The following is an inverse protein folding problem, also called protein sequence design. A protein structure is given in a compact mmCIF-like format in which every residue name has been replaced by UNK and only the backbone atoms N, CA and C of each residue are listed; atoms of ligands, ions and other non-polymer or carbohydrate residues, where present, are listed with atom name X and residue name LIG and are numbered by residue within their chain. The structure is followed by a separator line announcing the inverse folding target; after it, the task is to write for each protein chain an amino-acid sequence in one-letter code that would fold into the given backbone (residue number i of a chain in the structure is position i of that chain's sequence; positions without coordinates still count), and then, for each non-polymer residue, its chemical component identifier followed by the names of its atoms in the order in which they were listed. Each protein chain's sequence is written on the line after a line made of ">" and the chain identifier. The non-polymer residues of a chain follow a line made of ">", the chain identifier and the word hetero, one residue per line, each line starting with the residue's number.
data_IF_430031204393
#
_entry.id   IF_430031204393
#
_cell.length_a   1.000
_cell.length_b   1.000
_cell.length_c   1.000
_cell.angle_alpha   90.00
_cell.angle_beta   90.00
_cell.angle_gamma   90.00
#
_symmetry.space_group_name_H-M   'P 1'
#
loop_
_entity.id
_entity.type
_entity.pdbx_description
1 polymer ?
#
# COMPACT_ATOMS: atom_id res chain seq x y z
N UNK A 1 26.39 38.69 67.85
CA UNK A 1 26.56 38.71 66.56
C UNK A 1 26.69 37.26 65.95
N UNK A 2 25.48 36.32 65.86
CA UNK A 2 25.50 35.24 65.92
C UNK A 2 23.78 34.80 65.26
N UNK A 3 22.76 35.94 65.19
CA UNK A 3 21.86 35.07 65.29
C UNK A 3 21.21 36.03 63.94
N UNK A 4 22.16 36.06 63.42
CA UNK A 4 21.66 36.75 62.03
C UNK A 4 21.80 35.82 61.13
N UNK A 5 22.75 35.25 60.84
CA UNK A 5 23.08 34.22 60.20
C UNK A 5 22.07 33.13 59.67
N UNK A 6 21.67 32.52 60.97
CA UNK A 6 20.93 31.30 61.20
C UNK A 6 19.35 31.83 60.29
N UNK A 7 19.03 32.95 60.42
CA UNK A 7 17.96 33.12 60.08
C UNK A 7 18.21 32.87 58.74
N UNK A 8 18.99 33.72 57.96
CA UNK A 8 19.17 33.44 56.22
C UNK A 8 19.64 32.19 55.96
N UNK A 9 19.95 31.11 56.43
CA UNK A 9 20.40 29.52 56.07
C UNK A 9 18.98 28.86 56.44
N UNK A 10 18.49 29.28 57.01
CA UNK A 10 16.99 28.95 56.97
C UNK A 10 15.87 29.10 56.24
N UNK A 11 15.96 30.77 55.39
CA UNK A 11 14.80 30.79 54.70
C UNK A 11 15.94 30.54 52.84
N UNK A 12 16.94 30.75 52.66
CA UNK A 12 17.36 30.04 52.00
C UNK A 12 17.30 28.36 51.53
N UNK A 13 17.03 27.91 52.63
CA UNK A 13 16.78 26.49 52.75
C UNK A 13 14.95 26.06 52.12
N UNK A 14 14.44 26.92 52.79
CA UNK A 14 12.84 26.73 52.41
C UNK A 14 12.43 27.02 51.30
N UNK A 15 13.26 28.27 50.32
CA UNK A 15 13.27 28.74 49.25
C UNK A 15 13.62 27.40 48.47
N UNK A 16 15.11 27.40 48.27
CA UNK A 16 15.45 26.16 47.51
C UNK A 16 14.41 24.39 47.43
N UNK A 17 14.00 24.38 48.33
CA UNK A 17 12.49 23.27 49.31
C UNK A 17 11.33 23.68 48.20
N UNK A 18 11.25 24.75 48.01
CA UNK A 18 9.82 24.89 47.28
C UNK A 18 10.19 25.50 45.77
N UNK A 19 11.05 25.88 45.41
CA UNK A 19 11.55 26.02 43.74
C UNK A 19 11.49 24.74 43.50
N UNK A 20 12.26 23.57 44.38
CA UNK A 20 12.19 22.00 44.08
C UNK A 20 10.58 21.57 43.95
N UNK A 21 9.99 21.84 44.93
CA UNK A 21 8.55 21.25 45.06
C UNK A 21 7.78 21.63 43.70
N UNK A 22 8.03 23.43 43.19
CA UNK A 22 6.88 23.67 42.32
C UNK A 22 7.88 22.87 40.59
N UNK A 23 9.08 23.23 40.93
CA UNK A 23 9.52 21.97 39.42
C UNK A 23 8.98 20.59 39.33
N UNK A 24 8.80 20.23 40.57
CA UNK A 24 8.32 18.33 40.34
C UNK A 24 7.19 18.53 39.89
N UNK A 25 6.22 19.68 40.49
CA UNK A 25 4.82 19.47 39.94
C UNK A 25 4.51 20.02 38.76
N UNK A 26 5.16 21.21 38.03
CA UNK A 26 5.37 21.25 37.07
C UNK A 26 5.70 20.12 36.20
N UNK A 27 6.47 19.65 36.48
CA UNK A 27 7.09 18.39 35.36
C UNK A 27 6.17 17.63 35.08
N UNK A 28 5.30 17.18 36.40
CA UNK A 28 3.98 15.87 36.61
C UNK A 28 3.05 16.45 35.75
N UNK A 29 2.37 17.68 36.14
CA UNK A 29 1.44 18.40 35.02
C UNK A 29 2.03 18.08 33.40
N UNK A 30 3.04 18.28 33.21
CA UNK A 30 3.20 18.41 31.52
C UNK A 30 3.30 16.68 31.47
N UNK A 31 3.70 15.43 32.37
CA UNK A 31 3.59 14.16 31.94
C UNK A 31 2.02 13.70 31.83
N UNK A 32 1.40 13.72 32.30
CA UNK A 32 -0.14 14.24 32.88
C UNK A 32 -0.82 14.33 31.03
N UNK A 33 -0.56 15.55 30.74
CA UNK A 33 -1.11 16.47 29.89
C UNK A 33 0.08 15.40 28.39
N UNK A 34 0.83 15.13 28.21
CA UNK A 34 1.30 14.60 27.67
C UNK A 34 0.69 13.03 27.27
N UNK A 35 0.88 12.02 27.71
CA UNK A 35 0.08 10.92 28.29
C UNK A 35 -1.38 10.91 27.44
N UNK A 36 -2.00 12.09 27.89
CA UNK A 36 -3.71 12.81 27.29
C UNK A 36 -3.56 12.50 25.83
N UNK A 37 -2.38 13.03 25.21
CA UNK A 37 -2.41 13.76 24.06
C UNK A 37 -1.65 12.52 23.07
N UNK A 38 -0.84 11.77 23.83
CA UNK A 38 -0.46 10.44 23.20
C UNK A 38 -1.42 9.42 22.84
N UNK A 39 -2.40 9.20 23.92
CA UNK A 39 -3.64 8.15 23.52
C UNK A 39 -4.91 9.01 22.81
N UNK A 40 -4.76 10.25 22.63
CA UNK A 40 -5.52 10.68 22.03
C UNK A 40 -4.84 10.42 20.13
N UNK A 41 -3.73 10.77 20.05
CA UNK A 41 -3.44 10.71 19.04
C UNK A 41 -3.21 9.02 18.42
N UNK A 42 -3.02 8.40 19.60
CA UNK A 42 -3.27 6.85 19.04
C UNK A 42 -4.69 6.31 18.84
N UNK A 43 -5.61 7.08 19.67
CA UNK A 43 -7.17 6.38 19.36
C UNK A 43 -7.61 7.02 18.30
N UNK A 44 -6.83 8.30 17.45
CA UNK A 44 -7.33 8.80 15.81
C UNK A 44 -6.81 8.21 15.19
N UNK A 45 -5.22 7.32 15.06
CA UNK A 45 -5.14 6.77 14.26
C UNK A 45 -5.47 4.99 14.53
N UNK A 46 -6.52 4.32 15.95
CA UNK A 46 -6.75 3.46 15.47
C UNK A 46 -8.21 2.98 15.11
N UNK A 47 -8.99 4.62 15.03
CA UNK A 47 -10.48 5.01 14.88
C UNK A 47 -10.87 4.31 13.34
N UNK A 48 -9.97 4.46 12.29
CA UNK A 48 -10.25 4.19 10.77
C UNK A 48 -10.34 2.45 10.89
N UNK A 49 -9.80 1.42 11.66
CA UNK A 49 -9.62 -0.03 11.79
C UNK A 49 -10.97 -0.56 12.27
N UNK A 50 -11.85 0.59 12.81
CA UNK A 50 -13.11 0.30 13.24
C UNK A 50 -14.62 0.30 12.17
N UNK A 51 -14.03 1.10 11.49
CA UNK A 51 -14.61 1.34 10.17
C UNK A 51 -14.75 1.03 8.86
N UNK A 52 -13.74 -0.14 9.32
CA UNK A 52 -13.35 -0.87 7.91
C UNK A 52 -14.11 -1.75 7.92
N UNK A 53 -15.03 -2.66 8.83
CA UNK A 53 -15.46 -4.30 8.93
C UNK A 53 -16.81 -4.26 8.94
N UNK A 54 -17.76 -3.21 7.74
CA UNK A 54 -19.03 -3.06 7.41
C UNK A 54 -18.98 -3.38 5.92
N UNK A 55 -19.39 -4.86 5.96
CA UNK A 55 -19.50 -5.22 4.59
C UNK A 55 -19.01 -6.73 4.25
N UNK A 56 -19.91 -7.63 3.98
CA UNK A 56 -19.13 -9.18 3.94
C UNK A 56 -19.47 -10.25 5.22
N UNK A 57 -20.46 -10.97 5.17
CA UNK A 57 -20.76 -11.61 6.64
C UNK A 57 -20.55 -13.01 6.18
N UNK A 58 -19.71 -14.05 6.02
CA UNK A 58 -19.70 -15.28 6.02
C UNK A 58 -18.33 -15.86 5.78
N UNK A 59 -17.18 -15.73 6.08
CA UNK A 59 -16.33 -16.88 6.11
C UNK A 59 -15.97 -17.26 7.58
N UNK A 60 -15.25 -18.38 7.38
CA UNK A 60 -14.69 -19.24 8.66
C UNK A 60 -13.63 -18.25 9.55
N UNK A 61 -13.83 -18.02 11.15
CA UNK A 61 -13.34 -17.44 12.26
C UNK A 61 -12.13 -18.12 12.07
N UNK A 62 -11.17 -19.02 11.45
CA UNK A 62 -10.22 -19.79 11.71
C UNK A 62 -8.62 -18.79 10.31
N UNK A 63 -9.41 -18.14 9.33
CA UNK A 63 -8.84 -17.81 8.67
C UNK A 63 -8.95 -15.89 8.75
N UNK A 64 -9.58 -15.66 10.25
CA UNK A 64 -10.00 -14.01 9.70
C UNK A 64 -8.78 -13.75 11.14
N UNK A 65 -8.34 -14.35 11.70
CA UNK A 65 -6.49 -13.81 12.48
C UNK A 65 -5.74 -13.46 11.85
N UNK A 66 -5.66 -14.22 11.09
CA UNK A 66 -4.38 -14.22 10.13
C UNK A 66 -3.73 -13.31 8.99
N UNK A 67 -4.87 -13.08 8.58
CA UNK A 67 -5.67 -11.70 7.19
C UNK A 67 -5.92 -10.23 7.93
N UNK A 68 -6.06 -10.09 9.47
CA UNK A 68 -6.55 -8.89 10.32
C UNK A 68 -5.66 -7.92 10.19
N UNK A 69 -4.50 -7.79 10.12
CA UNK A 69 -3.95 -6.50 9.68
C UNK A 69 -2.91 -6.44 8.83
N UNK A 70 -3.54 -5.14 7.67
CA UNK A 70 -2.49 -4.80 6.53
C UNK A 70 -1.18 -4.93 6.89
N UNK A 71 -0.58 -5.21 5.90
CA UNK A 71 0.93 -4.32 6.21
C UNK A 71 1.13 -2.97 6.12
N UNK A 72 0.07 -1.72 5.69
CA UNK A 72 0.06 -0.54 6.25
C UNK A 72 -0.29 -0.33 7.69
N UNK A 73 -1.00 -1.09 7.88
CA UNK A 73 -1.55 -0.98 9.65
C UNK A 73 -0.25 -1.25 10.53
N UNK A 74 0.56 -2.40 10.17
CA UNK A 74 1.29 -2.71 11.06
C UNK A 74 2.32 -2.16 10.65
N UNK A 75 2.99 -1.34 9.94
CA UNK A 75 3.77 -0.25 9.33
C UNK A 75 3.20 1.14 10.07
N UNK A 76 1.95 1.76 10.06
CA UNK A 76 1.33 2.45 10.63
C UNK A 76 2.16 2.90 12.35
N UNK A 77 1.01 1.21 12.60
CA UNK A 77 1.57 1.01 14.53
C UNK A 77 2.95 1.38 14.78
N UNK A 78 3.69 0.90 14.23
CA UNK A 78 5.28 0.64 14.42
C UNK A 78 5.88 2.36 14.39
N UNK A 79 5.29 3.27 13.36
CA UNK A 79 5.91 4.96 13.07
C UNK A 79 5.40 5.26 14.72
N UNK A 80 3.69 5.03 14.93
CA UNK A 80 3.57 5.93 16.12
C UNK A 80 4.27 5.29 17.13
N UNK A 81 4.26 3.91 17.73
CA UNK A 81 5.12 3.26 19.10
C UNK A 81 6.55 4.18 18.93
N UNK A 82 6.92 4.33 17.77
CA UNK A 82 8.61 4.75 17.81
C UNK A 82 8.26 6.35 17.76
N UNK A 83 7.68 6.71 17.17
CA UNK A 83 7.40 8.11 17.46
C UNK A 83 6.93 8.68 18.84
N UNK A 84 6.44 8.05 19.45
CA UNK A 84 5.72 7.88 20.95
C UNK A 84 6.94 7.85 21.49
N UNK A 85 7.71 6.67 21.46
CA UNK A 85 8.67 6.19 22.31
C UNK A 85 9.96 7.48 22.46
N UNK A 86 10.46 8.15 21.24
CA UNK A 86 11.22 8.75 20.70
C UNK A 86 11.08 10.08 21.56
N UNK A 87 9.83 10.50 21.69
CA UNK A 87 8.81 11.49 21.88
C UNK A 87 9.29 11.92 23.13
N UNK A 88 8.99 10.87 24.24
CA UNK A 88 8.86 10.34 25.63
C UNK A 88 10.51 10.54 25.58
N UNK A 89 11.11 10.23 25.15
CA UNK A 89 12.78 10.35 25.73
C UNK A 89 13.43 11.18 25.57
N UNK A 90 12.80 12.05 24.60
CA UNK A 90 13.69 13.17 24.42
C UNK A 90 12.98 14.44 25.61
N UNK A 91 11.07 14.19 25.51
CA UNK A 91 11.14 15.42 26.49
C UNK A 91 11.16 15.26 27.71
N UNK A 92 11.38 14.08 28.29
CA UNK A 92 11.35 13.58 29.41
C UNK A 92 12.84 13.13 30.21
N UNK A 93 14.13 12.89 29.06
CA UNK A 93 15.43 12.37 29.24
C UNK A 93 15.84 12.60 30.66
N UNK A 94 15.76 14.16 31.17
CA UNK A 94 16.44 14.49 32.83
C UNK A 94 15.52 14.22 33.68
N UNK A 95 14.46 13.56 33.77
CA UNK A 95 13.28 13.02 34.18
C UNK A 95 13.77 11.33 34.52
N UNK A 96 13.74 10.39 33.60
CA UNK A 96 13.90 9.27 33.31
C UNK A 96 15.05 8.55 33.79
N UNK A 97 14.67 7.79 34.46
CA UNK A 97 16.03 7.13 35.22
C UNK A 97 16.67 5.99 33.39
N UNK A 98 17.96 5.81 33.86
CA UNK A 98 18.64 4.83 33.19
C UNK A 98 18.23 3.41 32.54
N UNK A 99 17.56 2.85 33.36
CA UNK A 99 17.01 1.70 33.52
C UNK A 99 15.79 1.59 32.22
N UNK A 100 14.88 2.99 32.67
CA UNK A 100 13.65 3.37 31.83
C UNK A 100 14.14 3.89 30.71
N UNK A 101 14.97 4.23 30.19
CA UNK A 101 15.84 5.07 29.30
C UNK A 101 16.12 3.41 27.90
N UNK A 102 16.72 2.79 28.76
CA UNK A 102 17.32 1.26 28.21
C UNK A 102 15.57 0.52 27.82
N UNK A 103 14.29 0.44 28.79
CA UNK A 103 13.38 -0.44 28.54
C UNK A 103 12.90 0.61 26.92
N UNK A 104 12.24 1.90 27.13
CA UNK A 104 12.06 2.86 25.99
C UNK A 104 12.85 2.58 24.52
N UNK A 105 14.21 2.58 24.99
CA UNK A 105 15.19 1.92 23.28
C UNK A 105 14.72 0.49 23.71
N UNK A 106 14.88 -0.13 24.30
CA UNK A 106 13.97 -1.86 23.85
C UNK A 106 13.07 -1.47 23.02
N UNK A 107 11.89 -1.08 23.77
CA UNK A 107 10.56 -1.05 22.83
C UNK A 107 10.88 -0.52 21.15
N UNK A 108 11.29 0.27 21.04
CA UNK A 108 11.72 1.12 19.89
C UNK A 108 12.25 -0.15 19.14
N UNK A 109 13.50 -1.00 19.45
CA UNK A 109 14.27 -1.77 19.07
C UNK A 109 13.25 -2.78 18.37
N UNK A 110 12.82 -3.26 19.16
CA UNK A 110 11.48 -4.41 19.40
C UNK A 110 10.68 -4.40 18.37
N UNK A 111 9.89 -3.01 18.60
CA UNK A 111 9.08 -2.67 17.19
C UNK A 111 9.43 -2.57 16.00
N UNK A 112 10.77 -2.36 16.04
CA UNK A 112 11.18 -1.91 14.22
C UNK A 112 11.55 -3.27 13.86
N UNK A 113 12.34 -4.68 14.67
CA UNK A 113 12.56 -5.99 14.45
C UNK A 113 11.28 -6.48 14.19
N UNK A 114 10.62 -6.62 15.11
CA UNK A 114 9.22 -7.47 14.54
C UNK A 114 7.91 -7.09 13.29
N UNK A 115 8.27 -5.59 13.04
CA UNK A 115 7.42 -5.47 12.24
C UNK A 115 8.39 -5.65 10.45
N UNK A 116 9.52 -5.41 10.89
CA UNK A 116 10.87 -5.78 9.57
C UNK A 116 10.54 -7.21 9.28
N UNK A 117 10.11 -7.96 10.37
CA UNK A 117 10.32 -9.30 10.30
C UNK A 117 9.26 -9.93 9.76
N UNK A 118 7.73 -9.40 10.29
CA UNK A 118 6.77 -9.15 9.90
C UNK A 118 6.89 -9.01 8.24
N UNK A 119 6.92 -7.96 7.70
CA UNK A 119 7.02 -7.36 6.61
C UNK A 119 7.82 -8.26 5.57
N UNK A 120 9.18 -8.92 5.63
CA UNK A 120 9.60 -9.62 5.26
C UNK A 120 8.95 -10.79 5.36
N UNK A 121 8.42 -11.65 6.25
CA UNK A 121 7.38 -12.90 6.20
C UNK A 121 6.51 -12.76 5.34
N UNK A 122 5.56 -11.99 5.39
CA UNK A 122 4.83 -11.47 4.85
C UNK A 122 4.74 -11.68 3.22
N UNK A 123 6.18 -10.84 2.81
CA UNK A 123 6.72 -10.85 1.35
C UNK A 123 6.96 -12.18 0.59
N UNK A 124 7.65 -12.68 1.84
CA UNK A 124 8.02 -14.02 1.36
C UNK A 124 6.87 -14.78 1.31
N UNK A 125 5.86 -15.40 2.14
CA UNK A 125 4.62 -15.67 2.00
C UNK A 125 3.66 -15.31 0.99
N UNK A 126 3.54 -14.38 0.44
CA UNK A 126 2.63 -14.28 -1.23
C UNK A 126 3.72 -14.73 -1.71
N UNK A 127 4.86 -14.49 -1.78
CA UNK A 127 5.76 -14.80 -3.18
C UNK A 127 5.32 -16.22 -3.35
N UNK A 128 5.56 -17.15 -2.21
CA UNK A 128 5.55 -18.52 -2.53
C UNK A 128 4.08 -18.68 -2.39
N UNK A 129 3.09 -18.31 -2.05
CA UNK A 129 1.46 -18.84 -2.13
C UNK A 129 1.17 -18.07 -3.52
N UNK A 130 1.54 -17.12 -3.92
CA UNK A 130 0.78 -16.75 -5.27
C UNK A 130 1.12 -17.83 -6.54
N UNK A 131 0.23 -17.44 -7.70
CA UNK A 131 0.25 -17.91 -8.26
C UNK A 131 1.40 -17.49 -9.32
N UNK A 132 2.35 -16.61 -9.52
CA UNK A 132 3.53 -16.04 -10.32
C UNK A 132 4.83 -16.71 -9.69
N UNK A 133 4.81 -17.08 -8.27
CA UNK A 133 5.81 -17.95 -7.40
C UNK A 133 6.92 -16.65 -7.45
N UNK A 134 6.14 -15.49 -7.72
CA UNK A 134 7.73 -14.17 -6.90
C UNK A 134 7.22 -12.71 -7.61
N UNK A 135 7.81 -11.87 -7.73
CA UNK A 135 7.56 -10.67 -8.31
C UNK A 135 7.93 -10.89 -9.81
N UNK A 136 6.81 -10.07 -10.40
CA UNK A 136 7.26 -10.86 -11.97
C UNK A 136 7.32 -8.93 -12.22
N UNK A 137 7.74 -9.04 -13.65
CA UNK A 137 7.61 -7.92 -14.53
C UNK A 137 7.68 -8.29 -16.18
N UNK A 138 6.69 -8.15 -16.28
CA UNK A 138 6.17 -9.02 -18.20
C UNK A 138 5.51 -7.60 -18.64
N UNK A 139 5.98 -7.76 -19.83
CA UNK A 139 5.79 -7.06 -21.09
C UNK A 139 4.90 -7.70 -22.22
N UNK A 140 3.74 -6.84 -22.55
CA UNK A 140 3.67 -7.04 -23.95
C UNK A 140 2.95 -6.12 -24.44
N UNK A 141 3.46 -6.13 -25.97
CA UNK A 141 2.92 -4.79 -26.53
C UNK A 141 1.55 -5.31 -27.31
N UNK A 142 0.96 -4.02 -27.73
CA UNK A 142 -0.38 -4.44 -28.40
C UNK A 142 -1.09 -3.50 -29.13
N UNK A 143 -2.08 -3.91 -30.40
CA UNK A 143 -2.83 -2.63 -31.01
C UNK A 143 -3.93 -3.22 -30.69
N UNK A 144 -4.53 -1.96 -31.29
CA UNK A 144 -6.60 -2.10 -31.22
C UNK A 144 -6.80 -1.07 -32.68
N UNK A 145 -7.30 -1.99 -33.67
CA UNK A 145 -8.25 -1.76 -34.26
C UNK A 145 -8.87 -1.94 -34.94
N UNK A 146 -10.08 -0.39 -35.38
CA UNK A 146 -11.67 -0.47 -35.48
C UNK A 146 -11.81 0.26 -37.29
N UNK A 147 -11.86 -0.79 -37.63
CA UNK A 147 -12.43 -0.88 -39.33
C UNK A 147 -11.45 0.08 -39.97
N UNK A 148 -10.42 -0.50 -39.61
CA UNK A 148 -8.81 -0.25 -40.73
C UNK A 148 -8.35 0.69 -39.92
N UNK A 149 -8.94 1.89 -38.75
CA UNK A 149 -8.08 2.73 -37.65
C UNK A 149 -7.30 2.20 -36.12
N UNK A 150 -6.46 2.68 -35.98
CA UNK A 150 -5.28 2.16 -35.19
C UNK A 150 -5.85 3.10 -33.98
N UNK A 151 -6.55 2.64 -33.46
CA UNK A 151 -7.12 2.85 -31.68
C UNK A 151 -5.74 3.45 -30.82
N UNK A 152 -5.73 4.48 -30.29
CA UNK A 152 -4.92 5.41 -29.70
C UNK A 152 -6.19 5.48 -28.17
N UNK A 153 -5.11 4.12 -26.91
CA UNK A 153 -5.61 4.47 -25.64
C UNK A 153 -5.96 5.46 -24.77
N UNK A 154 -6.17 6.32 -23.87
CA UNK A 154 -5.65 7.51 -23.30
C UNK A 154 -4.89 7.54 -22.99
N UNK A 155 -4.11 8.53 -22.68
CA UNK A 155 -2.37 9.18 -22.25
C UNK A 155 -2.55 9.46 -20.78
N UNK A 156 -1.46 8.45 -20.15
CA UNK A 156 -1.52 8.87 -18.76
C UNK A 156 -1.46 10.75 -18.34
N UNK A 157 -1.80 10.68 -16.92
CA UNK A 157 -1.93 12.37 -16.48
C UNK A 157 -1.45 12.46 -14.85
N UNK A 158 -0.70 13.26 -14.77
CA UNK A 158 -0.50 13.86 -13.87
C UNK A 158 0.90 12.82 -13.10
N UNK A 159 0.95 12.85 -12.39
CA UNK A 159 2.05 12.25 -11.00
C UNK A 159 2.45 10.62 -10.99
N UNK A 160 1.16 9.92 -11.42
CA UNK A 160 1.20 8.68 -11.30
C UNK A 160 1.45 7.82 -12.86
N UNK A 161 1.84 8.63 -13.56
CA UNK A 161 2.05 8.72 -15.02
C UNK A 161 2.17 6.92 -15.63
N UNK A 162 0.76 6.38 -15.22
CA UNK A 162 -0.10 5.07 -15.59
C UNK A 162 -1.25 5.46 -15.66
N UNK A 163 -1.81 4.76 -16.60
CA UNK A 163 -3.44 4.12 -16.73
C UNK A 163 -3.58 2.27 -16.27
N UNK A 164 -4.20 2.65 -15.37
CA UNK A 164 -4.57 0.74 -14.51
C UNK A 164 -4.19 0.91 -13.30
N UNK A 165 -4.16 -0.64 -12.97
CA UNK A 165 -3.79 -0.46 -10.71
C UNK A 165 -2.49 -0.07 -10.94
N UNK A 166 -1.63 -0.56 -10.02
CA UNK A 166 -0.02 -0.83 -9.67
C UNK A 166 0.87 -2.03 -10.44
N UNK A 167 -0.34 -3.28 -10.31
CA UNK A 167 0.15 -4.25 -10.93
C UNK A 167 -0.30 -4.84 -12.06
N UNK A 168 -0.94 -3.90 -13.05
CA UNK A 168 -1.31 -4.22 -13.99
C UNK A 168 -1.47 -2.43 -15.13
N UNK A 169 -0.79 -1.96 -15.98
CA UNK A 169 -1.23 -0.79 -16.32
C UNK A 169 -0.26 -0.88 -17.70
N UNK A 170 -0.92 0.51 -18.24
CA UNK A 170 0.12 0.94 -19.31
C UNK A 170 0.47 2.44 -19.32
N UNK A 171 1.71 2.96 -19.76
CA UNK A 171 2.16 4.11 -19.85
C UNK A 171 2.21 5.13 -20.87
N UNK A 172 1.11 4.57 -21.99
CA UNK A 172 0.93 5.30 -23.44
C UNK A 172 2.34 4.74 -24.29
N UNK A 173 2.78 3.89 -24.10
CA UNK A 173 3.26 3.62 -24.72
C UNK A 173 3.17 1.97 -25.69
N UNK A 174 1.84 1.72 -25.72
CA UNK A 174 1.64 0.93 -26.86
C UNK A 174 1.55 -0.57 -25.97
N UNK A 175 1.78 -0.65 -24.46
CA UNK A 175 2.43 -2.23 -23.82
C UNK A 175 2.18 -1.81 -22.87
N UNK A 176 1.89 -3.39 -22.57
CA UNK A 176 0.71 -3.92 -20.99
C UNK A 176 2.22 -4.19 -20.50
N UNK A 177 1.77 -3.42 -19.09
CA UNK A 177 2.78 -4.07 -17.93
C UNK A 177 2.53 -4.88 -16.69
N UNK A 178 2.88 -5.75 -16.52
CA UNK A 178 2.64 -6.47 -14.96
C UNK A 178 3.40 -6.49 -14.55
N UNK A 179 3.60 -6.30 -13.09
CA UNK A 179 4.56 -5.59 -12.42
C UNK A 179 3.64 -5.86 -10.99
N UNK A 180 4.54 -6.71 -10.22
CA UNK A 180 4.24 -7.27 -8.62
C UNK A 180 3.82 -8.60 -8.61
N UNK A 181 3.04 -9.25 -8.01
CA UNK A 181 2.97 -10.61 -6.94
C UNK A 181 1.54 -11.00 -7.63
N UNK A 182 1.58 -11.84 -8.70
CA UNK A 182 0.04 -12.33 -9.41
C UNK A 182 -0.26 -13.92 -8.46
N UNK A 183 -1.56 -12.83 -7.59
CA UNK A 183 -1.58 -13.78 -6.54
C UNK A 183 -2.49 -14.80 -7.03
N UNK A 184 -3.29 -15.18 -8.20
CA UNK A 184 -4.31 -15.33 -8.84
C UNK A 184 -3.60 -15.72 -10.45
N UNK A 185 -4.32 -16.53 -11.23
CA UNK A 185 -3.82 -16.73 -12.19
C UNK A 185 -4.51 -15.60 -13.15
N UNK A 186 -5.68 -15.42 -12.69
CA UNK A 186 -6.58 -14.44 -13.54
C UNK A 186 -6.13 -13.04 -13.49
N UNK A 187 -5.26 -12.44 -12.48
CA UNK A 187 -4.67 -10.97 -12.20
C UNK A 187 -3.84 -10.72 -13.67
N UNK A 188 -3.19 -11.84 -14.20
CA UNK A 188 -2.44 -11.89 -15.28
C UNK A 188 -3.20 -11.85 -16.64
N UNK A 189 -4.44 -11.97 -16.64
CA UNK A 189 -4.86 -11.93 -17.73
C UNK A 189 -5.35 -10.87 -18.47
N UNK A 190 -5.52 -10.76 -19.70
CA UNK A 190 -5.76 -9.51 -20.74
C UNK A 190 -7.20 -9.32 -20.67
N UNK A 191 -8.14 -9.94 -19.84
CA UNK A 191 -9.54 -9.16 -19.66
C UNK A 191 -9.62 -8.34 -18.19
N UNK A 192 -8.71 -8.10 -17.31
CA UNK A 192 -7.91 -8.02 -15.79
C UNK A 192 -7.35 -6.85 -16.35
N UNK A 193 -6.28 -6.60 -17.60
CA UNK A 193 -5.66 -5.35 -18.13
C UNK A 193 -6.96 -4.30 -18.63
N UNK A 194 -7.81 -4.91 -19.15
CA UNK A 194 -8.81 -4.14 -19.67
C UNK A 194 -9.77 -3.78 -18.68
N UNK A 195 -10.32 -4.56 -17.68
CA UNK A 195 -10.94 -3.89 -16.69
C UNK A 195 -10.39 -2.91 -16.03
N UNK A 196 -9.13 -2.57 -15.56
CA UNK A 196 -7.80 -2.07 -14.85
C UNK A 196 -8.00 -0.65 -15.48
N UNK A 197 -8.78 -0.47 -16.90
CA UNK A 197 -8.51 1.09 -17.56
C UNK A 197 -9.75 1.15 -17.78
N UNK A 198 -10.78 0.24 -17.70
CA UNK A 198 -12.16 0.98 -17.41
C UNK A 198 -12.26 0.70 -19.39
N UNK A 199 -12.22 -0.27 -20.20
CA UNK A 199 -12.55 -0.83 -21.33
C UNK A 199 -13.57 -1.89 -21.69
N UNK A 200 -14.46 -1.78 -22.16
CA UNK A 200 -15.20 -3.02 -22.63
C UNK A 200 -14.24 -4.05 -23.55
N UNK A 201 -14.09 -5.28 -22.94
CA UNK A 201 -12.99 -6.08 -23.62
C UNK A 201 -13.75 -7.58 -23.33
N UNK A 202 -14.44 -8.23 -24.70
CA UNK A 202 -14.48 -10.17 -25.05
C UNK A 202 -14.24 -10.31 -26.13
N UNK A 203 -15.12 -11.88 -26.44
CA UNK A 203 -14.87 -12.03 -27.47
C UNK A 203 -15.55 -11.37 -28.67
N UNK A 204 -16.71 -10.69 -28.25
CA UNK A 204 -17.51 -10.23 -28.95
C UNK A 204 -17.55 -8.51 -29.10
N UNK A 205 -16.93 -8.02 -27.99
CA UNK A 205 -16.96 -6.77 -28.18
C UNK A 205 -15.39 -6.13 -27.93
N UNK A 206 -14.81 -4.87 -28.57
CA UNK A 206 -13.87 -4.20 -28.19
C UNK A 206 -14.83 -2.16 -27.94
N UNK A 207 -14.09 -1.90 -27.03
CA UNK A 207 -14.09 -0.35 -27.11
C UNK A 207 -15.81 -0.27 -26.79
N UNK A 208 -16.43 0.37 -27.98
CA UNK A 208 -17.94 1.23 -28.28
C UNK A 208 -18.07 -0.08 -29.47
N UNK A 209 -17.70 -1.14 -30.07
CA UNK A 209 -18.25 -1.47 -31.00
C UNK A 209 -18.31 -3.08 -30.67
N UNK A 210 -18.76 -3.93 -30.91
CA UNK A 210 -18.94 -5.18 -31.10
C UNK A 210 -19.67 -6.20 -32.38
N UNK A 211 -19.62 -7.39 -32.11
CA UNK A 211 -19.79 -8.37 -33.39
C UNK A 211 -21.10 -7.99 -34.13
N UNK A 212 -21.08 -7.70 -35.17
CA UNK A 212 -22.45 -7.58 -35.79
C UNK A 212 -22.56 -5.69 -36.58
N UNK A 213 -21.82 -5.07 -35.63
CA UNK A 213 -21.91 -3.94 -35.74
C UNK A 213 -20.99 -3.05 -37.56
N UNK A 214 -21.54 -1.98 -37.58
CA UNK A 214 -21.58 -1.82 -38.97
C UNK A 214 -20.17 -0.90 -39.09
N UNK A 215 -18.81 -1.27 -40.48
CA UNK A 215 -18.30 0.18 -40.11
C UNK A 215 -18.48 0.59 -40.94
N UNK A 216 -17.88 2.06 -41.38
CA UNK A 216 -17.93 2.76 -42.37
C UNK A 216 -18.08 2.63 -43.87
N UNK A 217 -17.53 1.28 -44.04
CA UNK A 217 -17.72 0.72 -45.88
C UNK A 217 -19.31 0.49 -45.59
N UNK A 218 -19.77 0.19 -44.99
CA UNK A 218 -21.42 -0.60 -44.65
C UNK A 218 -21.07 -1.95 -44.35
N UNK A 219 -19.85 -2.98 -44.10
CA UNK A 219 -20.01 -4.35 -43.73
C UNK A 219 -19.85 -4.47 -42.18
N UNK A 220 -20.76 -5.22 -41.52
CA UNK A 220 -20.64 -6.16 -40.50
C UNK A 220 -18.89 -6.17 -39.90
N UNK A 221 -18.79 -5.98 -39.08
CA UNK A 221 -17.52 -6.17 -38.52
C UNK A 221 -17.34 -7.11 -37.51
N UNK A 222 -16.63 -8.46 -37.27
CA UNK A 222 -16.37 -8.77 -36.31
C UNK A 222 -14.90 -8.99 -35.44
N UNK A 223 -15.09 -8.68 -33.77
CA UNK A 223 -14.16 -8.55 -33.11
C UNK A 223 -12.95 -10.41 -33.28
N UNK A 224 -11.98 -9.98 -33.77
CA UNK A 224 -10.74 -11.34 -33.69
C UNK A 224 -9.23 -10.31 -32.65
N UNK A 225 -8.69 -11.52 -32.33
CA UNK A 225 -7.63 -11.17 -31.64
C UNK A 225 -6.17 -11.91 -31.85
N UNK A 226 -5.31 -11.93 -32.60
CA UNK A 226 -4.42 -12.64 -32.48
C UNK A 226 -3.14 -12.50 -32.08
N UNK A 227 -2.05 -13.08 -31.80
CA UNK A 227 -0.92 -13.22 -30.65
C UNK A 227 0.39 -13.65 -31.34
N UNK A 228 1.24 -12.87 -31.77
CA UNK A 228 2.30 -13.22 -32.46
C UNK A 228 2.18 -13.31 -33.89
N UNK A 229 0.81 -12.65 -34.55
CA UNK A 229 0.60 -12.74 -35.71
C UNK A 229 0.11 -14.52 -36.23
N UNK A 230 -0.60 -14.99 -34.90
CA UNK A 230 -1.17 -16.55 -34.79
C UNK A 230 -2.67 -16.07 -34.54
N UNK A 231 -3.78 -16.05 -35.11
CA UNK A 231 -5.21 -16.42 -34.23
C UNK A 231 -5.23 -16.92 -33.23
N UNK A 232 -6.29 -16.27 -32.36
CA UNK A 232 -6.17 -16.58 -30.95
C UNK A 232 -7.44 -17.04 -31.20
N UNK A 233 -8.10 -18.42 -30.89
CA UNK A 233 -9.40 -18.96 -30.66
C UNK A 233 -10.18 -19.34 -29.30
N UNK A 234 -9.59 -19.28 -28.28
CA UNK A 234 -9.74 -19.43 -26.97
C UNK A 234 -10.91 -17.67 -26.77
N UNK A 235 -11.25 -18.53 -25.11
CA UNK A 235 -11.72 -17.01 -24.92
C UNK A 235 -10.52 -15.61 -24.84
N UNK A 236 -10.97 -14.40 -25.30
CA UNK A 236 -10.06 -13.22 -24.98
C UNK A 236 -9.27 -12.84 -24.25
N UNK A 237 -10.77 -12.68 -22.90
CA UNK A 237 -10.47 -12.56 -21.61
C UNK A 237 -9.55 -13.13 -21.13
N UNK A 238 -9.84 -14.33 -21.37
CA UNK A 238 -8.47 -15.75 -20.08
C UNK A 238 -7.25 -15.53 -20.70
N UNK A 239 -6.93 -14.95 -21.74
CA UNK A 239 -5.58 -14.65 -22.61
C UNK A 239 -4.61 -14.92 -21.35
N UNK A 240 -3.84 -15.35 -21.41
CA UNK A 240 -2.64 -14.76 -20.22
C UNK A 240 -1.57 -14.36 -20.50
N UNK A 241 -1.12 -13.01 -20.45
CA UNK A 241 0.23 -12.35 -20.78
C UNK A 241 1.17 -12.99 -20.62
N UNK A 242 2.50 -13.45 -21.56
CA UNK A 242 3.30 -14.81 -21.54
C UNK A 242 4.31 -13.71 -20.72
N UNK A 243 5.04 -14.52 -19.87
CA UNK A 243 5.91 -14.25 -18.31
C UNK A 243 7.24 -13.88 -18.80
N UNK A 244 7.79 -13.09 -20.45
CA UNK A 244 8.83 -12.88 -20.64
C UNK A 244 8.97 -11.33 -20.43
N UNK A 245 10.33 -11.04 -19.53
CA UNK A 245 10.79 -9.11 -19.08
C UNK A 245 11.89 -8.90 -19.87
N UNK A 246 12.38 -9.32 -20.95
CA UNK A 246 13.61 -8.90 -21.96
C UNK A 246 12.87 -8.21 -22.95
N UNK A 247 13.25 -7.29 -23.53
CA UNK A 247 12.95 -5.98 -24.46
C UNK A 247 13.73 -6.13 -26.16
N UNK A 248 12.65 -6.97 -27.36
CA UNK A 248 11.18 -7.39 -26.84
C UNK A 248 11.47 -8.91 -26.89
N UNK A 249 11.58 -9.72 -26.21
CA UNK A 249 10.50 -10.94 -25.64
C UNK A 249 9.35 -10.14 -24.75
N UNK A 250 8.25 -10.73 -25.26
CA UNK A 250 6.34 -10.44 -25.00
C UNK A 250 5.68 -11.01 -26.08
N UNK A 251 4.98 -10.78 -25.40
CA UNK A 251 3.42 -11.14 -26.11
C UNK A 251 3.00 -9.85 -27.32
N UNK A 252 3.20 -10.15 -28.81
CA UNK A 252 2.75 -9.11 -29.07
C UNK A 252 0.95 -8.88 -29.68
N UNK A 253 -0.14 -8.60 -29.06
CA UNK A 253 -1.37 -8.82 -29.04
C UNK A 253 -2.22 -7.52 -30.07
N UNK A 254 -2.80 -8.13 -31.26
CA UNK A 254 -3.20 -7.39 -32.17
C UNK A 254 -5.15 -7.99 -32.35
N UNK A 255 -5.38 -6.87 -31.58
CA UNK A 255 -7.04 -7.19 -31.33
C UNK A 255 -7.33 -5.83 -32.59
N UNK A 256 -8.66 -6.79 -34.04
CA UNK A 256 -9.07 -5.87 -35.12
C UNK A 256 -10.84 -6.03 -34.60
N UNK A 257 -10.94 -5.23 -35.13
CA UNK A 257 -12.65 -4.94 -35.89
C UNK A 257 -12.95 -4.97 -37.07
N UNK A 258 -13.61 -5.88 -37.54
CA UNK A 258 -13.48 -5.66 -39.38
C UNK A 258 -14.17 -6.19 -39.68
#
# INVERSE_FOLDING_TARGET
>A
MFINDYFVAENAFNITKNIRERKRKLTYVRFVDFMRLASLVLFIFLMPATFAHTGELHETASESLTHQFSSTTVLALTVVVILASTTMLLTYKDSLKESQKRIIFGIIVVSAVVSTGYLVGNTVYMSLTSWSKGLVHWHADFEIWICGQKVVLPEPTGLANRIGTEEIHHHGDYRIHLEGVMKEREDATLGNFFDAIDVPFSNEKILNVGNGDYCPDGKKGSVEMSVNDKLYTGNYRDYIISPYSQVPPGDFIKIVFE
#
